data_IF_862707044005
#
_entry.id   IF_862707044005
#
_cell.length_a   1.000
_cell.length_b   1.000
_cell.length_c   1.000
_cell.angle_alpha   90.00
_cell.angle_beta   90.00
_cell.angle_gamma   90.00
#
_symmetry.space_group_name_H-M   'P 1'
#
loop_
_entity.id
_entity.type
_entity.pdbx_description
1 polymer ?
#
# COMPACT_ATOMS: atom_id res chain seq x y z
N UNK A 1 -35.46 14.53 -25.58
CA UNK A 1 -35.07 13.00 -25.57
C UNK A 1 -33.89 12.71 -25.76
N UNK A 2 -33.29 12.21 -24.17
CA UNK A 2 -32.19 11.40 -24.34
C UNK A 2 -31.62 11.62 -23.17
N UNK A 3 -32.24 10.37 -22.22
CA UNK A 3 -31.75 10.32 -20.44
C UNK A 3 -30.53 10.25 -20.38
N UNK A 4 -30.32 10.86 -18.80
CA UNK A 4 -29.21 10.36 -17.88
C UNK A 4 -29.19 9.15 -17.29
N UNK A 5 -28.06 8.43 -16.62
CA UNK A 5 -27.86 7.63 -15.98
C UNK A 5 -26.68 7.78 -15.09
N UNK A 6 -27.17 8.44 -13.92
CA UNK A 6 -26.07 8.30 -12.82
C UNK A 6 -26.51 7.37 -11.76
N UNK A 7 -26.08 6.27 -10.92
CA UNK A 7 -26.92 5.79 -10.13
C UNK A 7 -26.12 6.38 -8.67
N UNK A 8 -27.08 7.20 -7.58
CA UNK A 8 -27.01 7.52 -6.12
C UNK A 8 -27.87 6.68 -5.28
N UNK A 9 -27.53 5.85 -4.46
CA UNK A 9 -28.67 4.96 -3.59
C UNK A 9 -28.81 6.05 -2.45
N UNK A 10 -29.53 6.69 -1.57
CA UNK A 10 -30.14 7.26 -0.28
C UNK A 10 -30.87 6.08 -0.38
N UNK A 11 -30.42 5.54 1.43
CA UNK A 11 -31.88 5.28 2.53
C UNK A 11 -32.73 6.56 2.62
N UNK A 12 -34.04 6.37 3.03
CA UNK A 12 -34.84 7.04 3.80
C UNK A 12 -34.48 8.10 4.60
N UNK A 13 -35.42 8.83 4.22
CA UNK A 13 -36.53 10.02 5.38
C UNK A 13 -36.66 11.20 4.26
N UNK A 14 -37.75 11.19 4.24
CA UNK A 14 -39.08 12.54 3.57
C UNK A 14 -38.58 13.64 4.57
N UNK A 15 -38.45 14.84 3.50
CA UNK A 15 -38.42 16.39 4.48
C UNK A 15 -38.84 17.40 2.98
N UNK A 16 -40.55 17.48 2.61
CA UNK A 16 -40.96 18.72 2.17
C UNK A 16 -40.36 20.02 2.73
N UNK A 17 -39.63 20.80 1.76
CA UNK A 17 -40.00 22.27 1.51
C UNK A 17 -40.10 22.97 0.05
N UNK A 18 -41.53 23.32 0.69
CA UNK A 18 -41.73 24.72 -0.35
C UNK A 18 -40.83 25.88 -0.56
N UNK A 19 -40.57 26.35 -1.41
CA UNK A 19 -39.85 27.44 -1.33
C UNK A 19 -39.17 28.12 -2.74
N UNK A 20 -39.75 28.92 -3.20
CA UNK A 20 -39.52 29.48 -4.40
C UNK A 20 -38.17 30.18 -4.58
N UNK A 21 -37.51 29.80 -5.39
CA UNK A 21 -36.09 30.88 -5.73
C UNK A 21 -36.24 31.97 -6.48
N UNK A 22 -35.70 32.83 -5.45
CA UNK A 22 -35.36 34.54 -6.05
C UNK A 22 -33.72 34.72 -5.02
N UNK A 23 -32.61 34.67 -6.14
CA UNK A 23 -31.22 35.50 -5.86
C UNK A 23 -30.80 35.26 -4.79
N UNK A 24 -29.45 35.26 -5.17
CA UNK A 24 -28.12 35.20 -4.77
C UNK A 24 -28.01 35.62 -3.22
N UNK A 25 -26.85 34.52 -2.57
CA UNK A 25 -25.96 34.55 -1.86
C UNK A 25 -25.77 33.55 -0.83
N UNK A 26 -25.07 32.43 -1.33
CA UNK A 26 -24.60 31.05 -0.27
C UNK A 26 -23.57 31.72 0.64
N UNK A 27 -24.51 32.00 2.03
CA UNK A 27 -23.66 32.40 3.12
C UNK A 27 -23.92 31.13 3.44
N UNK A 28 -22.80 30.22 3.99
CA UNK A 28 -22.74 29.20 4.50
C UNK A 28 -22.80 29.48 5.87
N UNK A 29 -23.74 29.42 6.61
CA UNK A 29 -24.70 29.05 7.90
C UNK A 29 -23.42 27.80 8.62
N UNK A 30 -22.40 27.96 9.42
CA UNK A 30 -21.36 26.84 10.16
C UNK A 30 -23.08 26.36 11.26
N UNK A 31 -23.16 25.20 11.07
CA UNK A 31 -24.07 24.44 12.18
C UNK A 31 -22.73 23.65 12.75
N UNK A 32 -22.62 24.31 14.09
CA UNK A 32 -21.70 24.28 14.95
C UNK A 32 -22.74 22.85 15.62
N UNK A 33 -21.53 21.54 15.47
CA UNK A 33 -21.94 20.41 15.81
C UNK A 33 -22.05 20.60 17.74
N UNK A 34 -22.79 20.06 18.09
CA UNK A 34 -22.81 19.85 19.91
C UNK A 34 -21.68 18.84 19.87
N UNK A 35 -21.00 19.31 21.24
CA UNK A 35 -19.79 19.00 21.82
C UNK A 35 -20.71 17.41 22.21
N UNK A 36 -19.72 16.39 22.14
CA UNK A 36 -20.01 14.78 22.81
C UNK A 36 -20.70 14.29 21.95
N UNK A 37 -20.08 13.84 20.48
CA UNK A 37 -20.72 12.39 19.71
C UNK A 37 -19.51 11.75 20.33
N UNK A 38 -19.78 10.65 20.82
CA UNK A 38 -18.94 9.44 21.06
C UNK A 38 -18.55 8.86 19.80
N UNK A 39 -17.08 8.98 19.25
CA UNK A 39 -16.84 8.33 18.07
C UNK A 39 -17.01 6.95 18.23
N UNK A 40 -17.52 6.59 16.80
CA UNK A 40 -17.92 5.44 16.62
C UNK A 40 -17.08 4.79 16.37
N UNK A 41 -16.68 3.37 17.55
CA UNK A 41 -15.68 2.18 17.55
C UNK A 41 -15.78 1.21 16.45
N UNK A 42 -14.78 1.12 15.67
CA UNK A 42 -14.45 0.02 15.00
C UNK A 42 -15.57 -1.29 15.31
N UNK A 43 -16.08 -1.38 14.24
CA UNK A 43 -17.49 -2.59 13.84
C UNK A 43 -17.09 -3.24 13.42
N UNK A 44 -17.19 -4.58 13.66
CA UNK A 44 -16.98 -6.43 12.80
C UNK A 44 -18.82 -6.99 12.65
N UNK A 45 -18.98 -7.50 11.30
CA UNK A 45 -19.50 -8.11 11.29
C UNK A 45 -20.15 -8.86 9.66
N UNK A 46 -21.08 -9.86 9.92
CA UNK A 46 -20.97 -10.45 8.53
C UNK A 46 -22.38 -9.69 7.56
N UNK A 47 -22.28 -9.97 6.35
CA UNK A 47 -23.35 -9.69 5.08
C UNK A 47 -23.19 -10.66 3.97
N UNK A 48 -23.85 -12.24 3.99
CA UNK A 48 -23.80 -13.54 3.36
C UNK A 48 -22.35 -14.34 4.38
N UNK A 49 -21.17 -14.26 3.24
CA UNK A 49 -20.10 -15.04 3.51
C UNK A 49 -19.32 -14.21 3.74
N UNK A 50 -19.35 -12.63 3.94
CA UNK A 50 -18.29 -11.97 3.65
C UNK A 50 -18.65 -11.52 5.28
N UNK A 51 -16.99 -10.97 6.05
CA UNK A 51 -16.98 -10.42 7.21
C UNK A 51 -16.26 -8.80 6.81
N UNK A 52 -16.81 -8.27 7.74
CA UNK A 52 -16.31 -6.33 7.14
C UNK A 52 -15.60 -5.76 8.66
N UNK A 53 -15.17 -5.39 8.36
CA UNK A 53 -13.72 -5.00 9.51
C UNK A 53 -13.76 -3.27 9.40
N UNK A 54 -14.45 -2.35 10.24
CA UNK A 54 -14.54 -1.30 9.66
C UNK A 54 -13.95 -0.27 11.01
N UNK A 55 -13.33 0.23 10.15
CA UNK A 55 -12.06 0.71 11.63
C UNK A 55 -13.26 2.39 12.20
N UNK A 56 -12.70 3.02 13.07
CA UNK A 56 -13.24 4.12 13.76
C UNK A 56 -13.27 5.43 12.83
N UNK A 57 -14.56 5.94 12.56
CA UNK A 57 -14.21 7.28 11.56
C UNK A 57 -13.61 8.45 12.56
N UNK A 58 -12.34 8.81 11.81
CA UNK A 58 -11.70 10.22 12.30
C UNK A 58 -10.80 9.71 13.68
N UNK A 59 -10.47 8.68 13.71
CA UNK A 59 -9.15 7.71 14.49
C UNK A 59 -8.55 6.92 13.91
N UNK A 60 -7.33 6.75 14.61
CA UNK A 60 -6.20 5.80 13.79
C UNK A 60 -6.74 5.01 15.38
N UNK A 61 -6.86 3.24 14.25
CA UNK A 61 -7.51 1.85 14.29
C UNK A 61 -5.89 1.26 14.54
N UNK A 62 -6.15 0.39 15.58
CA UNK A 62 -5.56 -0.39 15.49
C UNK A 62 -5.83 -1.99 15.43
N UNK A 63 -5.87 -2.75 13.90
CA UNK A 63 -6.62 -3.75 13.71
C UNK A 63 -5.59 -5.31 13.42
N UNK A 64 -5.80 -5.73 14.48
CA UNK A 64 -5.38 -7.23 14.20
C UNK A 64 -6.10 -8.54 13.81
N UNK A 65 -6.71 -9.00 12.81
CA UNK A 65 -6.96 -10.08 12.30
C UNK A 65 -6.26 -10.83 11.87
N UNK A 66 -7.21 -12.42 12.31
CA UNK A 66 -6.68 -13.57 12.28
C UNK A 66 -7.44 -14.77 11.73
N UNK A 67 -6.87 -16.02 11.25
CA UNK A 67 -7.71 -16.95 10.72
C UNK A 67 -7.36 -18.34 12.06
N UNK A 68 -7.95 -18.35 11.96
CA UNK A 68 -7.96 -19.28 14.10
C UNK A 68 -8.70 -20.65 13.66
N UNK A 69 -7.77 -21.61 13.72
CA UNK A 69 -8.02 -23.10 13.65
C UNK A 69 -8.12 -23.83 14.93
N UNK A 70 -8.51 -23.57 15.70
CA UNK A 70 -8.94 -24.13 17.37
C UNK A 70 -9.22 -25.55 17.74
N UNK A 71 -8.33 -26.07 17.34
CA UNK A 71 -7.60 -27.51 17.73
C UNK A 71 -9.17 -28.43 18.72
N UNK A 72 -9.83 -27.99 19.43
CA UNK A 72 -10.25 -29.12 20.41
C UNK A 72 -11.96 -29.61 20.01
N UNK A 73 -12.43 -28.52 19.36
CA UNK A 73 -13.75 -29.33 18.91
C UNK A 73 -14.38 -29.76 18.05
N UNK A 74 -13.74 -29.32 16.50
CA UNK A 74 -14.19 -29.44 15.26
C UNK A 74 -15.49 -29.27 14.88
N UNK A 75 -15.68 -27.80 15.26
CA UNK A 75 -16.30 -26.54 14.97
C UNK A 75 -15.97 -25.40 14.28
N UNK A 76 -16.35 -25.47 13.02
CA UNK A 76 -16.10 -24.29 11.66
C UNK A 76 -14.56 -23.42 12.40
N UNK A 77 -13.58 -23.24 11.00
CA UNK A 77 -12.72 -22.39 11.14
C UNK A 77 -13.55 -21.00 11.19
N UNK A 78 -13.15 -19.93 11.76
CA UNK A 78 -13.59 -18.37 12.15
C UNK A 78 -12.92 -17.82 11.94
N UNK A 79 -13.24 -16.37 11.40
CA UNK A 79 -12.28 -15.53 11.29
C UNK A 79 -12.52 -14.85 13.16
N UNK A 80 -11.03 -14.00 13.15
CA UNK A 80 -11.21 -13.29 14.64
C UNK A 80 -10.81 -12.02 14.43
N UNK A 81 -11.21 -11.18 15.33
CA UNK A 81 -10.57 -9.94 15.37
C UNK A 81 -10.46 -9.55 16.57
N UNK A 82 -9.05 -9.27 16.97
CA UNK A 82 -8.55 -9.00 18.11
C UNK A 82 -8.86 -8.23 19.49
N UNK A 83 -9.49 -7.90 20.34
CA UNK A 83 -10.53 -6.83 20.70
C UNK A 83 -10.21 -6.64 22.76
N UNK A 84 -9.28 -6.38 22.54
CA UNK A 84 -8.33 -6.25 24.42
C UNK A 84 -8.88 -5.56 24.75
N UNK A 85 -9.26 -4.04 24.41
CA UNK A 85 -9.76 -3.10 25.21
C UNK A 85 -11.47 -2.99 24.95
N UNK A 86 -11.84 -4.30 24.84
CA UNK A 86 -13.74 -4.80 24.26
C UNK A 86 -14.31 -3.27 23.80
N UNK A 87 -13.47 -2.24 22.89
CA UNK A 87 -13.94 -1.38 22.13
C UNK A 87 -14.70 -1.67 20.82
N UNK A 88 -14.25 -2.98 20.66
CA UNK A 88 -14.58 -3.36 18.82
C UNK A 88 -15.93 -3.53 19.12
N UNK A 89 -17.29 -2.66 18.34
CA UNK A 89 -18.52 -3.21 18.22
C UNK A 89 -19.34 -4.36 17.62
N UNK A 90 -19.44 -5.45 18.04
CA UNK A 90 -19.85 -6.72 17.03
C UNK A 90 -21.15 -6.50 16.85
N UNK A 91 -21.39 -6.67 15.03
CA UNK A 91 -22.37 -6.55 14.46
C UNK A 91 -23.03 -7.84 14.18
N UNK A 92 -24.16 -7.98 13.63
CA UNK A 92 -24.50 -9.33 12.91
C UNK A 92 -23.77 -10.65 12.84
N UNK A 93 -24.00 -11.61 13.51
CA UNK A 93 -23.16 -12.90 12.45
C UNK A 93 -21.74 -12.93 13.20
N UNK A 94 -22.02 -11.91 14.30
CA UNK A 94 -20.17 -12.20 14.90
C UNK A 94 -20.70 -12.48 16.12
N UNK A 95 -19.57 -13.04 17.17
CA UNK A 95 -20.13 -13.19 18.68
C UNK A 95 -18.46 -12.66 19.60
N UNK A 96 -18.61 -11.99 20.63
CA UNK A 96 -17.23 -12.24 21.13
C UNK A 96 -17.21 -13.34 22.69
N UNK A 97 -16.16 -13.42 22.25
CA UNK A 97 -15.28 -14.52 23.03
C UNK A 97 -14.83 -14.28 24.24
N UNK A 98 -14.58 -14.70 25.37
CA UNK A 98 -14.17 -14.09 26.46
C UNK A 98 -12.70 -14.55 26.64
N UNK A 99 -11.35 -14.95 25.36
CA UNK A 99 -10.24 -14.47 25.19
C UNK A 99 -10.04 -12.92 24.77
N UNK A 100 -10.99 -12.44 24.13
CA UNK A 100 -11.02 -10.84 23.57
C UNK A 100 -10.85 -11.00 22.61
N UNK A 101 -11.19 -12.19 21.47
CA UNK A 101 -11.44 -11.98 20.33
C UNK A 101 -12.95 -11.65 20.00
N UNK A 102 -13.13 -11.02 18.38
CA UNK A 102 -14.42 -11.27 17.91
C UNK A 102 -14.95 -11.80 17.22
N UNK A 103 -15.22 -13.06 17.08
CA UNK A 103 -15.77 -14.56 16.10
C UNK A 103 -16.71 -14.46 15.35
N UNK A 104 -15.91 -14.40 13.83
CA UNK A 104 -17.05 -14.28 12.64
C UNK A 104 -17.62 -15.90 12.13
N UNK A 105 -17.78 -16.96 12.31
CA UNK A 105 -17.96 -18.28 11.53
C UNK A 105 -18.65 -17.82 10.10
N UNK A 106 -17.92 -19.16 9.48
CA UNK A 106 -18.47 -19.29 8.30
C UNK A 106 -18.24 -18.11 6.68
N UNK A 107 -17.04 -17.75 7.02
CA UNK A 107 -16.53 -16.80 5.83
C UNK A 107 -15.70 -17.22 4.96
N UNK A 108 -15.77 -16.80 3.75
CA UNK A 108 -15.32 -17.60 2.45
C UNK A 108 -14.73 -15.76 2.03
N UNK A 109 -14.91 -14.38 2.34
CA UNK A 109 -14.41 -13.38 2.25
C UNK A 109 -14.11 -12.56 3.16
N UNK A 110 -13.11 -11.41 3.35
CA UNK A 110 -12.96 -10.43 3.96
C UNK A 110 -12.68 -9.59 3.49
N UNK A 111 -13.34 -8.10 4.31
CA UNK A 111 -13.20 -6.73 3.93
C UNK A 111 -12.40 -6.13 5.18
N UNK A 112 -11.69 -5.41 5.27
CA UNK A 112 -10.73 -4.95 6.01
C UNK A 112 -10.61 -3.21 5.38
N UNK A 113 -11.08 -2.14 6.30
CA UNK A 113 -10.87 -0.79 6.52
C UNK A 113 -10.33 -0.13 7.21
N UNK A 114 -9.56 0.35 7.72
CA UNK A 114 -8.92 1.63 8.55
C UNK A 114 -9.61 2.44 8.54
N UNK A 115 -10.36 3.50 7.86
CA UNK A 115 -11.52 4.23 7.99
C UNK A 115 -10.40 5.74 8.18
N UNK A 116 -10.41 6.65 8.72
CA UNK A 116 -10.29 7.95 8.95
C UNK A 116 -8.84 7.69 9.81
N UNK A 117 -7.82 8.71 9.49
CA UNK A 117 -6.62 8.58 10.90
C UNK A 117 -5.67 7.57 10.34
N UNK A 118 -3.94 7.79 10.92
CA UNK A 118 -3.12 6.82 10.73
C UNK A 118 -3.56 5.26 11.19
N UNK A 119 -3.60 4.62 10.62
CA UNK A 119 -4.63 2.98 11.07
C UNK A 119 -3.16 1.94 10.69
N UNK A 120 -3.11 1.32 11.61
CA UNK A 120 -2.43 -0.16 12.16
C UNK A 120 -2.91 -1.74 11.55
N UNK A 121 -2.96 -2.07 10.23
CA UNK A 121 -3.81 -3.08 10.34
C UNK A 121 -2.48 -4.39 9.64
N UNK A 122 -3.13 -5.47 10.45
CA UNK A 122 -2.32 -7.07 10.73
C UNK A 122 -2.93 -7.57 10.15
N UNK A 123 -3.04 -8.71 9.03
CA UNK A 123 -3.42 -9.80 9.01
C UNK A 123 -2.98 -10.91 8.75
N UNK A 124 -3.08 -11.41 9.69
CA UNK A 124 -2.07 -12.86 9.85
C UNK A 124 -2.50 -14.55 9.66
N UNK A 125 -1.78 -15.25 9.46
CA UNK A 125 -2.44 -16.65 8.97
C UNK A 125 -2.68 -16.92 7.17
N UNK A 126 -2.36 -17.69 6.97
CA UNK A 126 -2.29 -18.73 5.59
C UNK A 126 -4.16 -18.48 5.63
N UNK A 127 -4.63 -18.20 5.14
CA UNK A 127 -6.44 -17.65 5.93
C UNK A 127 -7.24 -18.57 5.19
N UNK A 128 -7.05 -19.86 5.13
CA UNK A 128 -7.85 -21.12 4.93
C UNK A 128 -8.21 -21.22 3.70
N UNK A 129 -7.89 -20.12 2.63
CA UNK A 129 -8.66 -19.94 1.51
C UNK A 129 -9.82 -18.98 1.27
N UNK A 130 -9.58 -18.05 2.01
CA UNK A 130 -10.48 -16.86 2.40
C UNK A 130 -9.87 -15.85 1.67
N UNK A 131 -10.20 -14.98 0.43
CA UNK A 131 -9.58 -14.51 0.27
C UNK A 131 -10.09 -12.73 0.99
N UNK A 132 -9.02 -12.05 0.72
CA UNK A 132 -9.26 -10.72 1.52
C UNK A 132 -9.31 -9.44 0.57
N UNK A 133 -9.69 -8.32 0.85
CA UNK A 133 -9.38 -7.22 0.83
C UNK A 133 -9.19 -6.38 1.89
N UNK A 134 -7.90 -4.95 1.56
CA UNK A 134 -7.78 -4.55 2.38
C UNK A 134 -7.82 -3.24 2.35
N UNK A 135 -8.41 -2.04 2.76
CA UNK A 135 -8.23 -0.71 2.87
C UNK A 135 -7.49 -0.02 3.36
N UNK A 136 -6.57 0.87 3.61
CA UNK A 136 -5.93 1.67 4.86
C UNK A 136 -6.85 2.27 4.93
N UNK A 137 -7.25 3.30 4.46
CA UNK A 137 -8.83 4.81 4.33
C UNK A 137 -7.84 5.66 3.95
N UNK A 138 -7.97 6.69 5.23
CA UNK A 138 -7.35 8.80 5.02
C UNK A 138 -6.38 8.06 6.01
N UNK A 139 -4.90 9.49 5.81
CA UNK A 139 -4.17 8.81 6.73
C UNK A 139 -2.97 8.08 6.45
N UNK A 140 -1.60 8.07 7.07
CA UNK A 140 -0.56 7.66 6.95
C UNK A 140 -1.05 6.02 7.34
N UNK A 141 -1.12 4.83 6.91
CA UNK A 141 -1.49 3.84 7.20
C UNK A 141 -0.31 2.96 6.86
N UNK A 142 -0.14 1.96 7.75
CA UNK A 142 1.04 0.40 7.93
C UNK A 142 -0.17 -0.97 8.24
N UNK A 143 0.32 -1.26 6.78
CA UNK A 143 -0.43 -2.04 6.47
C UNK A 143 0.49 -3.55 6.39
N UNK A 144 -0.06 -5.06 6.75
CA UNK A 144 0.88 -5.97 6.67
C UNK A 144 -0.21 -7.13 6.36
N UNK A 145 -0.44 -7.32 4.99
CA UNK A 145 -1.38 -7.85 4.03
C UNK A 145 -0.57 -9.66 4.41
N UNK A 146 -1.59 -10.39 4.61
CA UNK A 146 -1.19 -12.18 4.07
C UNK A 146 -1.99 -12.53 3.54
N UNK A 147 -2.08 -13.14 2.20
CA UNK A 147 -2.14 -12.17 0.92
C UNK A 147 -3.23 -12.07 0.85
N UNK A 148 -3.42 -10.27 0.45
CA UNK A 148 -4.41 -9.44 0.47
C UNK A 148 -4.86 -9.01 -1.06
N UNK A 149 -5.57 -8.58 -1.46
CA UNK A 149 -5.65 -7.48 -2.19
C UNK A 149 -5.47 -6.17 -1.24
N UNK A 150 -4.26 -5.40 -1.51
CA UNK A 150 -4.58 -3.82 -0.62
C UNK A 150 -4.45 -2.80 -1.37
N UNK A 151 -4.88 -1.79 -0.95
CA UNK A 151 -5.24 -0.48 -1.20
C UNK A 151 -5.22 0.52 0.15
N UNK A 152 -3.71 1.22 -0.21
CA UNK A 152 -3.70 2.23 0.94
C UNK A 152 -4.55 3.15 1.01
N UNK A 153 -4.88 4.04 0.20
CA UNK A 153 -5.74 5.06 -0.01
C UNK A 153 -5.05 6.03 0.31
N UNK A 154 -5.88 7.61 0.44
CA UNK A 154 -4.96 8.61 0.76
C UNK A 154 -4.03 9.12 1.89
N UNK A 155 -2.64 9.15 1.70
CA UNK A 155 -1.99 9.33 2.80
C UNK A 155 -0.74 8.94 2.12
N UNK A 156 0.64 8.77 3.42
CA UNK A 156 2.00 8.23 2.92
C UNK A 156 1.72 6.62 3.52
N UNK A 157 1.62 6.02 3.03
CA UNK A 157 1.46 4.53 3.58
C UNK A 157 2.46 3.84 3.09
N UNK A 158 2.92 2.90 4.83
CA UNK A 158 4.09 1.72 4.12
C UNK A 158 2.68 -0.04 4.11
N UNK A 159 3.43 -0.46 3.35
CA UNK A 159 2.85 -1.31 2.87
C UNK A 159 3.78 -2.75 2.86
N UNK A 160 3.59 -3.88 3.95
CA UNK A 160 4.63 -4.89 3.96
C UNK A 160 4.15 -5.73 3.10
N UNK A 161 4.72 -6.24 1.94
CA UNK A 161 3.93 -7.34 1.30
C UNK A 161 5.39 -8.64 1.59
N UNK A 162 4.01 -9.69 1.17
CA UNK A 162 4.51 -10.95 1.41
C UNK A 162 3.94 -11.53 -0.36
N UNK A 163 4.61 -13.04 -0.16
CA UNK A 163 3.96 -13.74 -1.66
C UNK A 163 2.61 -13.81 -1.95
N UNK A 164 2.26 -13.19 -3.22
CA UNK A 164 0.62 -13.19 -3.90
C UNK A 164 -0.29 -11.94 -3.76
N UNK A 165 0.39 -11.19 -3.68
CA UNK A 165 -0.14 -10.06 -2.93
C UNK A 165 -0.15 -8.60 -4.14
N UNK A 166 -1.37 -8.42 -4.49
CA UNK A 166 -1.83 -7.06 -5.57
C UNK A 166 -1.83 -5.73 -4.51
N UNK A 167 -0.90 -4.96 -4.91
CA UNK A 167 -1.11 -3.78 -3.59
C UNK A 167 -0.91 -2.47 -4.68
N UNK A 168 -2.05 -1.55 -4.62
CA UNK A 168 -2.00 -0.01 -4.60
C UNK A 168 -1.36 0.85 -3.30
N UNK A 169 -1.13 1.83 -3.61
CA UNK A 169 -0.33 2.71 -2.65
C UNK A 169 -1.63 3.60 -2.68
N UNK A 170 -1.85 4.26 -3.61
CA UNK A 170 -2.85 5.43 -3.48
C UNK A 170 -2.27 6.59 -4.24
N UNK A 171 -2.86 8.05 -3.03
CA UNK A 171 -2.32 9.17 -3.03
C UNK A 171 -1.67 9.75 -1.89
N UNK A 172 -0.59 10.08 -2.36
CA UNK A 172 0.86 10.33 -1.29
C UNK A 172 1.97 9.45 -1.55
N UNK A 173 3.17 9.30 -0.65
CA UNK A 173 4.31 8.76 -1.13
C UNK A 173 4.35 7.99 -0.37
N UNK A 174 4.00 6.51 -0.99
CA UNK A 174 4.12 5.30 -0.40
C UNK A 174 5.59 4.18 -0.13
N UNK A 175 4.97 3.85 0.19
CA UNK A 175 6.11 2.74 0.54
C UNK A 175 6.26 0.94 0.75
N UNK A 176 6.58 0.56 -0.11
CA UNK A 176 6.44 -0.75 -0.37
C UNK A 176 7.62 -1.65 0.29
N UNK A 177 7.29 -2.56 1.24
CA UNK A 177 8.58 -3.14 1.81
C UNK A 177 8.32 -4.84 1.29
N UNK A 178 8.99 -4.97 0.71
CA UNK A 178 9.10 -6.21 -0.17
C UNK A 178 9.62 -7.95 0.28
N UNK A 179 9.00 -8.60 0.18
CA UNK A 179 9.63 -9.87 1.04
C UNK A 179 9.87 -10.89 -0.04
N UNK A 180 10.57 -11.34 -0.73
CA UNK A 180 10.78 -12.39 -2.11
C UNK A 180 9.32 -12.09 -2.41
N UNK A 181 9.09 -13.37 -3.33
CA UNK A 181 7.50 -13.97 -3.85
C UNK A 181 7.32 -13.43 -5.24
N UNK A 182 5.37 -13.57 -5.50
CA UNK A 182 5.45 -12.57 -6.90
C UNK A 182 4.21 -11.58 -6.24
N UNK A 183 4.29 -10.49 -7.08
CA UNK A 183 3.74 -9.49 -6.33
C UNK A 183 3.18 -8.63 -7.27
N UNK A 184 1.86 -7.39 -7.49
CA UNK A 184 1.73 -6.86 -8.56
C UNK A 184 1.65 -5.20 -7.75
N UNK A 185 2.60 -4.61 -8.19
CA UNK A 185 2.58 -2.99 -7.21
C UNK A 185 2.05 -1.97 -8.19
N UNK A 186 1.62 -1.21 -7.88
CA UNK A 186 1.26 -0.01 -8.43
C UNK A 186 1.44 1.39 -7.58
N UNK A 187 2.14 2.40 -7.35
CA UNK A 187 2.15 3.15 -6.07
C UNK A 187 1.50 4.40 -6.01
N UNK A 188 0.69 4.88 -7.41
CA UNK A 188 -0.34 5.22 -7.69
C UNK A 188 -0.11 7.18 -7.96
N UNK A 189 -0.41 8.19 -7.10
CA UNK A 189 -0.27 9.51 -7.20
C UNK A 189 1.04 9.83 -6.33
N UNK A 190 1.65 10.31 -6.06
CA UNK A 190 2.65 10.99 -5.21
C UNK A 190 3.95 10.37 -5.56
N UNK A 191 5.13 10.09 -4.86
CA UNK A 191 6.32 9.45 -5.09
C UNK A 191 6.68 8.46 -4.31
N UNK A 192 6.62 7.39 -4.94
CA UNK A 192 6.49 5.41 -4.69
C UNK A 192 7.66 5.14 -4.20
N UNK A 193 7.91 4.20 -3.16
CA UNK A 193 9.04 3.36 -3.29
C UNK A 193 8.98 2.46 -2.68
N UNK A 194 9.82 1.32 -3.82
CA UNK A 194 9.87 -0.05 -3.33
C UNK A 194 11.14 -0.34 -2.81
N UNK A 195 11.11 -1.46 -1.43
CA UNK A 195 12.17 -0.94 -0.81
C UNK A 195 12.23 -2.96 -0.68
N UNK A 196 13.49 -3.43 -1.50
CA UNK A 196 13.98 -4.83 -1.05
C UNK A 196 15.41 -4.54 0.15
N UNK A 197 15.46 -3.77 0.97
CA UNK A 197 16.82 -3.66 1.64
C UNK A 197 16.56 -4.78 2.75
N UNK A 198 16.36 -5.67 3.10
CA UNK A 198 16.66 -7.01 3.89
C UNK A 198 16.54 -8.28 2.37
N UNK A 199 16.76 -7.65 1.19
CA UNK A 199 17.19 -9.12 0.80
C UNK A 199 18.67 -9.46 0.71
N UNK A 200 19.13 -10.15 0.59
CA UNK A 200 20.61 -10.83 0.42
C UNK A 200 20.99 -11.03 -0.85
N UNK A 201 19.67 -11.22 -1.61
CA UNK A 201 20.14 -12.09 -3.44
C UNK A 201 20.21 -11.01 -4.09
N UNK A 202 20.30 -11.03 -5.66
CA UNK A 202 20.65 -10.15 -6.44
C UNK A 202 18.99 -9.44 -7.01
N UNK A 203 18.88 -8.65 -6.42
CA UNK A 203 17.13 -8.24 -7.11
C UNK A 203 17.38 -7.64 -8.73
N UNK A 204 16.40 -7.69 -9.40
CA UNK A 204 15.84 -7.04 -10.66
C UNK A 204 14.66 -6.39 -10.91
N UNK A 205 14.37 -5.45 -11.70
CA UNK A 205 13.05 -4.61 -11.15
C UNK A 205 13.58 -3.61 -12.63
N UNK A 206 12.35 -3.90 -13.37
CA UNK A 206 12.31 -3.20 -14.62
C UNK A 206 11.02 -2.32 -14.65
N UNK A 207 11.09 -0.50 -14.81
CA UNK A 207 9.79 0.11 -14.14
C UNK A 207 8.76 0.02 -15.35
N UNK A 208 8.13 -0.79 -16.15
CA UNK A 208 7.64 -0.89 -17.74
C UNK A 208 6.64 -1.97 -17.83
N UNK A 209 6.02 -2.37 -16.34
CA UNK A 209 4.68 -2.89 -15.88
C UNK A 209 4.68 -4.26 -16.86
N UNK A 210 5.88 -4.89 -16.76
CA UNK A 210 5.81 -6.62 -17.39
C UNK A 210 6.05 -7.21 -16.28
N UNK A 211 5.39 -8.40 -15.70
CA UNK A 211 5.98 -8.93 -14.16
C UNK A 211 7.13 -9.93 -14.76
N UNK A 212 8.41 -9.60 -14.33
CA UNK A 212 9.77 -10.38 -14.68
C UNK A 212 10.46 -9.85 -13.35
N UNK A 213 9.85 -9.11 -12.26
CA UNK A 213 11.08 -8.24 -11.65
C UNK A 213 10.90 -9.08 -10.48
N UNK A 214 11.72 -8.68 -9.33
CA UNK A 214 12.35 -9.22 -7.98
C UNK A 214 13.36 -9.91 -7.52
N UNK A 215 13.61 -10.57 -6.59
CA UNK A 215 15.22 -11.43 -6.58
C UNK A 215 15.15 -12.54 -7.60
N UNK A 216 16.32 -13.03 -8.11
CA UNK A 216 16.47 -14.38 -8.32
C UNK A 216 15.97 -15.37 -8.11
N UNK A 217 15.04 -15.90 -8.76
CA UNK A 217 14.50 -17.29 -8.43
C UNK A 217 12.85 -17.17 -8.02
N UNK A 218 12.52 -15.63 -8.00
CA UNK A 218 11.41 -14.89 -7.39
C UNK A 218 11.07 -13.84 -8.99
N UNK A 219 11.25 -14.06 -9.91
CA UNK A 219 11.28 -13.49 -11.23
C UNK A 219 9.74 -12.85 -12.08
N UNK A 220 8.77 -12.92 -11.16
CA UNK A 220 7.57 -13.01 -11.43
C UNK A 220 6.83 -11.98 -10.61
N UNK A 221 6.98 -10.76 -9.93
CA UNK A 221 6.36 -9.46 -9.28
C UNK A 221 6.25 -8.91 -10.46
N UNK A 222 5.28 -8.04 -10.30
CA UNK A 222 5.65 -6.53 -11.47
C UNK A 222 5.58 -5.64 -10.27
N UNK A 223 6.47 -4.65 -11.08
CA UNK A 223 6.36 -3.29 -10.48
C UNK A 223 6.30 -2.09 -11.82
N UNK A 224 5.20 -1.52 -11.34
CA UNK A 224 4.73 -1.02 -12.35
C UNK A 224 5.58 0.89 -12.44
N UNK A 225 5.45 1.43 -13.75
CA UNK A 225 6.07 2.68 -14.08
C UNK A 225 5.10 3.59 -13.30
N UNK A 226 4.06 3.82 -12.45
CA UNK A 226 3.79 4.86 -11.33
C UNK A 226 4.72 4.78 -10.29
N UNK A 227 6.03 3.53 -9.92
CA UNK A 227 6.54 4.25 -8.83
C UNK A 227 7.34 4.85 -9.66
N UNK A 228 8.51 5.63 -8.88
CA UNK A 228 9.55 6.15 -8.64
C UNK A 228 11.29 5.66 -8.34
N UNK A 229 10.98 5.35 -6.94
CA UNK A 229 12.19 5.03 -6.05
C UNK A 229 12.11 3.50 -5.96
N UNK A 230 13.44 2.72 -6.18
CA UNK A 230 13.88 1.59 -6.00
C UNK A 230 14.82 1.14 -4.97
N UNK A 231 14.63 0.70 -3.60
CA UNK A 231 15.80 0.59 -2.88
C UNK A 231 16.40 -0.63 -2.96
N UNK A 232 17.62 -1.31 -3.06
CA UNK A 232 17.87 -2.62 -3.06
C UNK A 232 18.52 -3.42 -1.96
N UNK A 233 19.48 -3.76 -1.87
CA UNK A 233 19.77 -5.06 -0.69
C UNK A 233 21.12 -4.95 -0.49
N UNK A 234 21.25 -6.68 -0.15
CA UNK A 234 23.15 -6.50 -0.27
C UNK A 234 23.51 -7.51 -1.47
N UNK A 235 23.03 -7.37 -2.33
CA UNK A 235 22.95 -8.27 -3.44
C UNK A 235 23.54 -7.83 -4.91
N UNK A 236 23.87 -7.97 -5.55
CA UNK A 236 24.09 -7.37 -6.97
C UNK A 236 23.17 -6.95 -7.70
N UNK A 237 22.33 -6.20 -7.58
CA UNK A 237 20.83 -5.71 -7.98
C UNK A 237 20.92 -4.49 -9.58
N UNK A 238 19.81 -4.56 -10.02
CA UNK A 238 19.82 -4.27 -10.99
C UNK A 238 18.10 -3.72 -11.70
N UNK A 239 18.43 -2.28 -11.39
CA UNK A 239 17.05 -1.37 -11.71
C UNK A 239 17.07 -0.30 -13.19
N UNK A 240 16.21 -0.39 -13.41
CA UNK A 240 16.06 0.28 -14.59
C UNK A 240 14.49 1.13 -15.14
N UNK A 241 14.41 2.15 -15.72
CA UNK A 241 13.24 2.55 -15.67
C UNK A 241 13.88 2.98 -17.48
N UNK A 242 12.41 3.31 -18.11
CA UNK A 242 11.83 3.65 -19.15
C UNK A 242 10.96 4.46 -19.62
N UNK A 243 10.10 5.02 -18.67
CA UNK A 243 9.49 6.18 -18.35
C UNK A 243 10.47 7.56 -18.27
N UNK A 244 9.38 8.70 -18.44
CA UNK A 244 9.68 9.77 -18.70
C UNK A 244 9.84 10.65 -17.19
N UNK A 245 9.77 9.82 -16.00
CA UNK A 245 9.92 10.19 -14.87
C UNK A 245 10.78 10.69 -14.39
N UNK A 246 11.01 11.02 -13.39
CA UNK A 246 12.21 11.39 -12.37
C UNK A 246 12.53 10.30 -10.98
N UNK A 247 13.67 9.17 -11.03
CA UNK A 247 13.05 8.18 -10.76
C UNK A 247 14.73 8.98 -9.22
N UNK A 248 14.36 7.84 -8.42
CA UNK A 248 15.68 7.82 -7.14
C UNK A 248 15.82 5.81 -7.04
N UNK A 249 16.82 5.72 -7.68
CA UNK A 249 17.58 4.18 -7.75
C UNK A 249 18.26 4.08 -6.55
N UNK A 250 18.38 3.23 -5.63
CA UNK A 250 19.60 3.08 -4.40
C UNK A 250 19.86 2.17 -4.63
N UNK A 251 21.19 1.35 -5.09
CA UNK A 251 22.00 -0.05 -5.42
C UNK A 251 21.81 -0.24 -3.95
N UNK A 252 22.85 0.22 -2.83
CA UNK A 252 23.08 -0.76 -1.82
C UNK A 252 24.44 -1.66 -1.60
N UNK A 253 24.09 -2.84 -0.47
CA UNK A 253 25.66 -3.05 -0.98
C UNK A 253 25.40 -4.12 -2.03
N UNK A 254 26.41 -4.31 -3.20
CA UNK A 254 26.79 -5.14 -4.02
C UNK A 254 27.58 -4.61 -5.09
N UNK A 255 28.03 -5.27 -5.97
CA UNK A 255 28.44 -4.62 -7.37
C UNK A 255 26.74 -4.52 -8.40
N UNK A 256 26.52 -3.09 -8.54
CA UNK A 256 25.11 -3.10 -9.06
C UNK A 256 24.79 -2.40 -10.66
N UNK A 257 23.63 -2.41 -11.14
CA UNK A 257 23.49 -1.62 -12.44
C UNK A 257 21.98 -1.12 -12.20
N UNK A 258 22.38 0.58 -12.39
CA UNK A 258 21.72 1.52 -12.47
C UNK A 258 21.15 1.73 -13.43
N UNK A 259 19.91 2.20 -13.98
CA UNK A 259 19.48 2.83 -15.33
C UNK A 259 18.49 4.04 -15.03
N UNK A 260 18.53 4.97 -15.16
CA UNK A 260 17.84 5.95 -14.60
C UNK A 260 16.70 6.39 -16.16
N UNK A 261 17.42 6.32 -17.27
CA UNK A 261 16.53 6.15 -18.13
C UNK A 261 15.92 7.81 -18.75
N UNK A 262 15.15 8.17 -19.07
CA UNK A 262 14.41 9.69 -19.89
C UNK A 262 14.08 10.08 -18.10
N UNK A 263 14.32 11.13 -17.92
CA UNK A 263 14.39 11.77 -16.58
C UNK A 263 15.49 12.88 -15.86
N UNK A 264 15.14 13.50 -14.90
CA UNK A 264 16.19 14.04 -13.95
C UNK A 264 16.29 12.62 -13.01
N UNK A 265 17.17 12.12 -12.98
CA UNK A 265 17.26 10.62 -12.28
C UNK A 265 18.38 11.16 -11.37
N UNK A 266 18.18 10.18 -9.73
CA UNK A 266 19.05 10.54 -9.03
C UNK A 266 19.19 8.67 -8.84
N UNK A 267 21.17 8.13 -9.04
CA UNK A 267 21.24 6.95 -8.96
C UNK A 267 22.50 7.24 -8.00
N UNK A 268 22.15 6.01 -7.09
CA UNK A 268 23.35 5.82 -5.79
C UNK A 268 23.92 4.11 -5.95
N UNK A 269 24.33 4.09 -6.20
CA UNK A 269 25.49 2.83 -6.37
C UNK A 269 25.48 2.14 -5.00
N UNK A 270 25.84 2.51 -4.44
CA UNK A 270 26.22 2.15 -2.74
C UNK A 270 27.70 1.88 -2.75
N UNK A 271 28.04 0.59 -1.73
CA UNK A 271 29.20 -0.47 -1.74
C UNK A 271 28.85 -1.23 -2.58
N UNK A 272 30.56 -0.94 -3.76
CA UNK A 272 30.81 -2.19 -4.44
C UNK A 272 31.31 -1.24 -6.07
N UNK A 273 31.58 -2.36 -6.76
CA UNK A 273 32.05 -1.37 -8.31
C UNK A 273 30.56 -1.18 -8.90
N UNK A 274 29.79 -0.43 -8.75
CA UNK A 274 28.74 0.10 -9.49
C UNK A 274 28.83 0.26 -11.01
N UNK A 275 27.63 0.08 -11.88
CA UNK A 275 27.57 0.55 -12.87
C UNK A 275 26.33 1.62 -13.57
N UNK A 276 26.37 3.32 -13.36
CA UNK A 276 24.92 3.61 -13.13
C UNK A 276 25.21 4.56 -14.76
N UNK A 277 24.04 4.59 -15.05
CA UNK A 277 23.79 4.70 -16.34
C UNK A 277 22.59 5.95 -16.17
N UNK A 278 22.59 7.47 -16.41
CA UNK A 278 21.60 8.56 -16.27
C UNK A 278 20.76 8.57 -17.03
N UNK A 279 20.93 8.68 -18.56
CA UNK A 279 20.16 8.54 -19.46
C UNK A 279 19.93 9.91 -20.24
N UNK A 280 18.77 10.10 -20.48
CA UNK A 280 18.63 11.60 -20.66
C UNK A 280 17.75 12.53 -19.98
N UNK A 281 18.18 13.39 -19.68
CA UNK A 281 17.85 14.82 -18.49
C UNK A 281 18.89 14.79 -17.78
N UNK A 282 18.79 15.83 -16.88
CA UNK A 282 20.09 16.08 -15.80
C UNK A 282 20.27 15.15 -14.75
N UNK A 283 21.11 14.22 -14.75
CA UNK A 283 21.20 13.10 -13.75
C UNK A 283 21.84 13.49 -12.51
N UNK A 284 21.81 12.90 -12.05
CA UNK A 284 23.01 12.87 -10.28
C UNK A 284 22.97 11.25 -10.51
N UNK A 285 24.39 11.15 -10.23
CA UNK A 285 25.46 9.94 -9.76
C UNK A 285 26.24 9.68 -9.11
N UNK A 286 26.19 9.28 -7.81
CA UNK A 286 26.57 8.85 -6.43
C UNK A 286 26.99 7.77 -6.64
N UNK A 287 28.31 7.22 -7.30
CA UNK A 287 29.22 6.15 -7.20
C UNK A 287 29.43 5.03 -5.56
N UNK A 288 29.60 5.94 -5.01
CA UNK A 288 30.08 6.05 -3.81
C UNK A 288 31.45 4.38 -3.65
N UNK A 289 31.78 4.15 -2.78
CA UNK A 289 33.08 3.23 -2.08
C UNK A 289 32.91 2.23 -3.13
N UNK A 290 33.74 2.32 -4.08
CA UNK A 290 34.63 1.26 -4.93
C UNK A 290 34.91 1.57 -6.31
N UNK A 291 35.21 0.85 -7.59
CA UNK A 291 35.54 1.56 -9.02
C UNK A 291 33.88 1.22 -9.41
N UNK A 292 33.69 2.43 -9.94
CA UNK A 292 32.02 2.98 -10.56
C UNK A 292 32.34 3.03 -11.58
N UNK A 293 31.13 2.88 -12.33
CA UNK A 293 31.12 3.54 -13.99
C UNK A 293 30.41 3.90 -14.53
N UNK A 294 30.33 5.20 -14.61
CA UNK A 294 29.47 6.74 -14.05
C UNK A 294 29.03 6.84 -15.71
N UNK A 295 27.81 6.99 -16.05
CA UNK A 295 27.62 7.85 -17.49
C UNK A 295 26.05 8.68 -16.86
N UNK A 296 26.62 9.89 -17.01
CA UNK A 296 25.68 10.30 -17.12
C UNK A 296 24.90 11.14 -18.15
N UNK A 297 24.55 10.73 -19.54
CA UNK A 297 24.50 10.52 -20.43
C UNK A 297 24.30 11.86 -21.18
N UNK A 298 23.42 12.18 -22.38
CA UNK A 298 23.77 13.45 -23.22
C UNK A 298 23.68 14.64 -22.96
N UNK A 299 22.88 14.85 -22.10
CA UNK A 299 22.60 15.84 -21.21
C UNK A 299 23.31 16.41 -20.36
N UNK A 300 24.34 15.97 -19.89
CA UNK A 300 25.01 15.78 -18.99
C UNK A 300 24.50 16.05 -17.30
N UNK A 301 25.15 15.85 -16.45
CA UNK A 301 25.13 15.65 -14.91
C UNK A 301 25.76 15.98 -14.19
N UNK A 302 25.38 15.97 -12.10
CA UNK A 302 26.25 15.63 -11.20
C UNK A 302 27.05 14.05 -11.38
N UNK A 303 28.30 13.95 -11.11
CA UNK A 303 28.56 12.69 -11.06
C UNK A 303 29.58 12.72 -9.99
N UNK A 304 29.72 11.43 -9.17
CA UNK A 304 30.75 12.13 -7.92
C UNK A 304 32.36 11.77 -8.28
N UNK A 305 33.21 12.10 -7.43
CA UNK A 305 34.55 11.57 -7.95
C UNK A 305 34.93 10.36 -7.84
N UNK A 306 34.31 9.64 -7.04
CA UNK A 306 34.85 8.16 -7.35
C UNK A 306 33.95 7.35 -8.75
N UNK A 307 33.44 7.52 -9.49
CA UNK A 307 33.06 7.52 -11.05
C UNK A 307 34.25 7.43 -11.73
N UNK A 308 34.59 6.17 -12.48
CA UNK A 308 35.64 6.06 -13.61
C UNK A 308 34.32 6.44 -15.12
N UNK A 309 35.02 6.99 -15.57
CA UNK A 309 34.83 7.70 -17.15
C UNK A 309 34.98 6.49 -17.84
#
# INVERSE_FOLDING_TARGET
>A
MSGRRWFARIATAWLMVVGAVTGAGLATTAVSAPASASVAPTTVYVDGSVVYVVGAPGLSSNILVQYDHFYETNTIPAWSVHDPAGGVAVGPGCTRDVTHFVLCPNVSRAVIDGGDGDDRITVSDQLGGVSCVLHGGSGNDTLSPDPCRVDGGPGDDTIDLYAGTTALGGDGNDTFVVHGGTYDISGGTGRDVVNYGSETAAVSVTLDGIADDGPVGHRNGNIRPDVEDLRGGTGNDAFAAYGAVENTFRGGDGDDLLIGGPGNDTLDGGFGNDTLKGGAGVDTLVGGPGVDICDAGADGGKVSDDCEA
#
